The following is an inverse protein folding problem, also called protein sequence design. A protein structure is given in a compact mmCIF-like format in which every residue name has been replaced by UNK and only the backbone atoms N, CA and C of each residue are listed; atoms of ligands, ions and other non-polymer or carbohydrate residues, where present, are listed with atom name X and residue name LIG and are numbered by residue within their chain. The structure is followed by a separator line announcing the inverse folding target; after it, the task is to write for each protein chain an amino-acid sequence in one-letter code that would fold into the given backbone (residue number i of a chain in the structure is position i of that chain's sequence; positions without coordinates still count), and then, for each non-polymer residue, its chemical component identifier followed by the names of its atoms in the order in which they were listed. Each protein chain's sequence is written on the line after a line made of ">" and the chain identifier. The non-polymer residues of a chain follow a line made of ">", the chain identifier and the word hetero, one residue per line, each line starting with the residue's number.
data_IF_767169727113
#
_entry.id   IF_767169727113
#
_cell.length_a   1.000
_cell.length_b   1.000
_cell.length_c   1.000
_cell.angle_alpha   90.00
_cell.angle_beta   90.00
_cell.angle_gamma   90.00
#
_symmetry.space_group_name_H-M   'P 1'
#
loop_
_entity.id
_entity.type
_entity.pdbx_description
1 polymer ?
#
# COMPACT_ATOMS: atom_id res chain seq x y z
N UNK A 1 -33.35 0.04 -32.25
CA UNK A 1 -31.95 -0.25 -31.41
C UNK A 1 -32.72 -1.17 -30.13
N UNK A 2 -32.36 -2.87 -29.87
CA UNK A 2 -32.38 -4.02 -29.23
C UNK A 2 -31.49 -4.60 -29.19
N UNK A 3 -30.65 -4.42 -27.24
CA UNK A 3 -30.02 -5.27 -26.56
C UNK A 3 -28.81 -5.92 -27.37
N UNK A 4 -27.64 -5.80 -27.20
CA UNK A 4 -26.30 -6.32 -27.77
C UNK A 4 -25.71 -7.23 -26.67
N UNK A 5 -26.79 -7.98 -25.65
CA UNK A 5 -26.14 -8.36 -24.31
C UNK A 5 -26.63 -9.49 -24.30
N UNK A 6 -27.81 -9.96 -25.17
CA UNK A 6 -28.24 -11.25 -25.22
C UNK A 6 -26.80 -12.10 -26.75
N UNK A 7 -26.72 -11.24 -27.62
CA UNK A 7 -25.73 -11.76 -28.59
C UNK A 7 -24.11 -11.76 -27.65
N UNK A 8 -23.80 -11.16 -26.79
CA UNK A 8 -22.83 -11.56 -26.03
C UNK A 8 -22.96 -13.28 -25.13
N UNK A 9 -23.69 -13.23 -24.67
CA UNK A 9 -24.07 -14.08 -23.41
C UNK A 9 -24.24 -15.22 -24.47
N UNK A 10 -24.70 -15.10 -25.26
CA UNK A 10 -24.72 -16.50 -26.36
C UNK A 10 -23.28 -16.88 -26.94
N UNK A 11 -22.57 -15.93 -27.96
CA UNK A 11 -21.57 -16.11 -27.92
C UNK A 11 -20.01 -16.53 -26.52
N UNK A 12 -20.50 -16.21 -25.14
CA UNK A 12 -19.64 -16.53 -24.36
C UNK A 12 -20.17 -18.26 -23.99
N UNK A 13 -21.31 -18.52 -24.21
CA UNK A 13 -21.96 -19.62 -23.63
C UNK A 13 -21.37 -20.76 -24.61
N UNK A 14 -21.69 -20.41 -26.19
CA UNK A 14 -21.34 -21.01 -27.35
C UNK A 14 -19.67 -21.30 -27.42
N UNK A 15 -18.89 -20.63 -26.74
CA UNK A 15 -17.36 -20.97 -27.25
C UNK A 15 -16.38 -21.39 -25.67
N UNK A 16 -17.12 -21.20 -24.60
CA UNK A 16 -17.21 -21.17 -23.04
C UNK A 16 -17.63 -22.27 -22.07
N UNK A 17 -18.14 -23.51 -22.44
CA UNK A 17 -19.05 -24.15 -21.72
C UNK A 17 -18.18 -24.15 -20.56
N UNK A 18 -18.66 -23.17 -19.11
CA UNK A 18 -18.68 -23.55 -18.09
C UNK A 18 -18.91 -24.34 -17.70
N UNK A 19 -17.94 -25.28 -17.18
CA UNK A 19 -18.55 -26.64 -16.84
C UNK A 19 -19.41 -27.02 -15.44
N UNK A 20 -19.12 -25.90 -14.79
CA UNK A 20 -19.18 -25.76 -13.63
C UNK A 20 -19.02 -24.38 -12.95
N UNK A 21 -20.20 -23.19 -12.97
CA UNK A 21 -20.61 -22.01 -12.59
C UNK A 21 -20.27 -22.51 -10.64
N UNK A 22 -19.72 -22.09 -9.71
CA UNK A 22 -19.67 -22.33 -8.42
C UNK A 22 -21.31 -21.60 -8.25
N UNK A 23 -22.09 -22.44 -7.26
CA UNK A 23 -23.19 -21.85 -7.00
C UNK A 23 -23.09 -21.01 -6.38
N UNK A 24 -23.65 -19.60 -6.22
CA UNK A 24 -23.36 -18.05 -5.63
C UNK A 24 -23.43 -18.42 -4.45
N UNK A 25 -24.30 -19.07 -3.74
CA UNK A 25 -24.86 -19.52 -2.42
C UNK A 25 -23.02 -20.24 -1.76
N UNK A 26 -22.33 -21.05 -2.55
CA UNK A 26 -21.38 -21.71 -1.84
C UNK A 26 -20.21 -20.89 -1.59
N UNK A 27 -19.98 -19.64 -2.71
CA UNK A 27 -18.75 -19.00 -2.64
C UNK A 27 -18.95 -17.72 -1.48
N UNK A 28 -20.39 -17.36 -1.56
CA UNK A 28 -20.81 -16.51 -0.31
C UNK A 28 -20.32 -17.46 0.97
N UNK A 29 -20.82 -18.23 0.82
CA UNK A 29 -20.34 -19.59 2.36
C UNK A 29 -18.78 -19.52 2.44
N UNK A 30 -18.07 -19.74 1.57
CA UNK A 30 -17.18 -19.71 1.51
C UNK A 30 -15.89 -18.74 2.10
N UNK A 31 -16.65 -17.32 1.12
CA UNK A 31 -16.19 -16.23 1.69
C UNK A 31 -16.33 -15.47 3.12
N UNK A 32 -18.21 -16.29 3.59
CA UNK A 32 -18.41 -15.61 5.24
C UNK A 32 -17.41 -16.29 6.17
N UNK A 33 -17.18 -18.03 6.00
CA UNK A 33 -16.45 -19.02 6.62
C UNK A 33 -14.58 -18.18 6.65
N UNK A 34 -14.24 -17.51 5.47
CA UNK A 34 -13.10 -16.91 5.24
C UNK A 34 -12.88 -15.77 6.25
N UNK A 35 -13.93 -14.69 6.23
CA UNK A 35 -14.05 -13.60 7.17
C UNK A 35 -14.04 -14.25 8.62
N UNK A 36 -14.97 -15.06 9.03
CA UNK A 36 -14.72 -15.94 10.16
C UNK A 36 -14.08 -15.80 10.79
N UNK A 37 -12.82 -16.24 10.14
CA UNK A 37 -11.32 -16.86 10.52
C UNK A 37 -10.37 -15.68 10.81
N UNK A 38 -10.34 -14.52 10.43
CA UNK A 38 -10.05 -13.49 11.11
C UNK A 38 -10.46 -13.06 12.26
N UNK A 39 -11.77 -13.52 12.67
CA UNK A 39 -12.23 -13.08 14.18
C UNK A 39 -11.32 -13.98 15.35
N UNK A 40 -10.65 -13.33 16.11
CA UNK A 40 -9.51 -14.03 17.36
C UNK A 40 -10.30 -14.52 18.38
N UNK A 41 -12.14 -14.94 18.25
CA UNK A 41 -12.50 -14.95 19.96
C UNK A 41 -12.84 -16.71 19.35
N UNK A 42 -13.30 -17.16 20.72
CA UNK A 42 -13.94 -18.25 20.81
C UNK A 42 -15.46 -18.47 20.42
N UNK A 43 -15.95 -17.37 20.42
CA UNK A 43 -17.46 -17.21 19.81
C UNK A 43 -17.47 -16.13 18.59
N UNK A 44 -17.10 -15.91 18.35
CA UNK A 44 -16.74 -15.36 17.13
C UNK A 44 -17.38 -13.82 16.96
N UNK A 45 -17.02 -13.14 18.03
CA UNK A 45 -17.93 -12.16 18.68
C UNK A 45 -17.93 -10.65 17.83
N UNK A 46 -16.66 -11.23 16.72
CA UNK A 46 -16.24 -9.37 15.77
C UNK A 46 -16.73 -9.84 14.15
N UNK A 47 -17.19 -11.57 13.87
CA UNK A 47 -17.33 -11.64 13.00
C UNK A 47 -18.34 -10.94 11.89
N UNK A 48 -19.37 -10.38 12.20
CA UNK A 48 -21.03 -9.34 11.92
C UNK A 48 -20.08 -8.35 11.61
N UNK A 49 -19.31 -7.60 12.40
CA UNK A 49 -18.39 -6.62 12.46
C UNK A 49 -17.90 -6.39 11.23
N UNK A 50 -17.02 -7.60 10.94
CA UNK A 50 -15.87 -7.74 9.50
C UNK A 50 -16.70 -7.67 8.63
N UNK A 51 -17.68 -8.94 8.50
CA UNK A 51 -18.54 -8.77 7.38
C UNK A 51 -19.03 -7.58 7.41
N UNK A 52 -19.77 -6.69 7.65
CA UNK A 52 -20.83 -5.49 7.87
C UNK A 52 -19.10 -4.38 7.07
N UNK A 53 -18.37 -4.28 7.79
CA UNK A 53 -17.13 -3.08 7.05
C UNK A 53 -16.60 -4.15 5.54
N UNK A 54 -16.92 -5.16 5.63
CA UNK A 54 -16.00 -5.41 4.52
C UNK A 54 -17.01 -5.37 3.45
N UNK A 55 -18.59 -5.68 3.55
CA UNK A 55 -19.03 -5.27 2.33
C UNK A 55 -20.05 -3.45 2.06
N UNK A 56 -19.27 -3.23 2.87
CA UNK A 56 -19.25 -1.53 2.59
C UNK A 56 -18.38 -1.28 1.87
N UNK A 57 -16.93 -1.93 1.90
CA UNK A 57 -15.59 -1.33 1.64
C UNK A 57 -14.88 -1.87 0.26
N UNK A 58 -14.00 -1.50 -0.27
CA UNK A 58 -13.02 -2.50 -1.50
C UNK A 58 -11.82 -2.50 -0.69
N UNK A 59 -12.01 -3.92 0.22
CA UNK A 59 -10.90 -4.37 0.61
C UNK A 59 -10.50 -5.70 0.27
N UNK A 60 -9.31 -6.13 0.27
CA UNK A 60 -8.62 -7.56 0.30
C UNK A 60 -9.12 -8.17 0.96
N UNK A 61 -9.18 -9.35 0.61
CA UNK A 61 -9.41 -10.73 1.58
C UNK A 61 -8.16 -10.90 2.68
N UNK A 62 -6.99 -10.55 1.85
CA UNK A 62 -5.66 -10.45 2.36
C UNK A 62 -5.80 -10.02 3.85
N UNK A 63 -6.10 -8.32 3.54
CA UNK A 63 -5.85 -7.73 4.49
C UNK A 63 -6.60 -7.96 5.96
N UNK A 64 -7.71 -8.41 5.08
CA UNK A 64 -8.52 -8.75 6.40
C UNK A 64 -8.28 -9.85 7.35
N UNK A 65 -7.50 -11.18 6.70
CA UNK A 65 -6.92 -11.96 7.25
C UNK A 65 -5.87 -12.08 7.96
N UNK A 66 -5.07 -11.18 7.42
CA UNK A 66 -3.40 -10.53 8.45
C UNK A 66 -3.58 -9.05 8.99
N UNK A 67 -4.06 -7.76 8.35
CA UNK A 67 -3.96 -7.14 9.39
C UNK A 67 -4.58 -6.68 10.18
N UNK A 68 -6.14 -6.83 9.80
CA UNK A 68 -7.24 -6.72 10.51
C UNK A 68 -7.78 -7.79 11.54
N UNK A 69 -6.77 -8.78 11.21
CA UNK A 69 -6.95 -9.92 11.98
C UNK A 69 -5.94 -9.91 13.48
N UNK A 70 -4.46 -9.30 12.91
CA UNK A 70 -3.72 -8.75 14.00
C UNK A 70 -4.35 -7.83 14.98
N UNK A 71 -5.47 -6.41 14.73
CA UNK A 71 -5.97 -5.61 15.09
C UNK A 71 -7.09 -5.55 15.86
N UNK A 72 -7.93 -6.92 15.27
CA UNK A 72 -8.11 -7.66 16.23
C UNK A 72 -8.04 -8.05 17.77
N UNK A 73 -6.91 -9.28 17.38
CA UNK A 73 -6.17 -9.65 18.45
C UNK A 73 -5.73 -8.45 19.70
N UNK A 74 -5.13 -7.37 19.29
CA UNK A 74 -5.00 -6.13 20.20
C UNK A 74 -5.80 -6.10 20.75
N UNK A 75 -7.14 -5.72 19.77
CA UNK A 75 -8.59 -5.07 20.27
C UNK A 75 -8.90 -5.32 21.33
N UNK A 76 -8.58 -7.04 21.08
CA UNK A 76 -9.76 -7.61 22.07
C UNK A 76 -8.69 -8.17 23.72
N UNK A 77 -7.32 -8.08 23.27
CA UNK A 77 -6.74 -8.07 24.61
C UNK A 77 -6.77 -6.73 25.20
N UNK A 78 -6.48 -5.33 24.43
CA UNK A 78 -7.01 -4.57 25.15
C UNK A 78 -8.19 -4.47 26.22
N UNK A 79 -9.65 -5.00 25.39
CA UNK A 79 -10.71 -5.05 25.75
C UNK A 79 -10.83 -6.01 27.20
N UNK A 80 -10.39 -6.96 27.50
CA UNK A 80 -9.87 -8.19 27.95
C UNK A 80 -9.06 -7.17 29.48
N UNK A 81 -8.26 -6.61 29.27
CA UNK A 81 -6.97 -6.13 30.34
C UNK A 81 -7.99 -4.73 30.78
N UNK A 82 -9.14 -3.96 30.20
CA UNK A 82 -9.43 -3.19 30.23
C UNK A 82 -8.72 -1.93 30.28
N UNK A 83 -7.85 -1.65 29.00
CA UNK A 83 -7.04 -1.30 28.45
C UNK A 83 -7.42 0.05 27.67
N UNK A 84 -8.74 -0.05 26.90
CA UNK A 84 -9.10 0.71 26.01
C UNK A 84 -9.85 1.48 26.98
N UNK A 85 -10.09 3.11 26.15
CA UNK A 85 -10.84 4.62 26.58
C UNK A 85 -11.96 4.05 26.57
N UNK A 86 -13.08 4.84 27.32
CA UNK A 86 -14.26 4.46 27.22
C UNK A 86 -14.92 4.42 26.07
N UNK A 87 -14.55 5.41 24.77
CA UNK A 87 -14.51 5.79 23.55
C UNK A 87 -14.59 4.32 22.38
N UNK A 88 -14.03 3.50 22.88
CA UNK A 88 -13.17 2.72 22.02
C UNK A 88 -13.78 1.37 22.44
N UNK A 89 -14.54 1.55 23.61
CA UNK A 89 -14.72 -0.35 24.12
C UNK A 89 -16.00 -0.49 23.19
N UNK A 90 -17.21 0.04 22.25
CA UNK A 90 -17.89 -0.22 21.28
C UNK A 90 -16.75 -0.73 20.11
N UNK A 91 -16.69 -1.72 19.08
CA UNK A 91 -15.85 -1.60 18.04
C UNK A 91 -16.56 -0.61 16.76
N UNK A 92 -17.98 -0.87 17.03
CA UNK A 92 -18.81 -0.34 16.12
C UNK A 92 -18.72 1.30 15.94
N UNK A 93 -18.14 1.77 16.79
CA UNK A 93 -17.98 3.30 16.96
C UNK A 93 -16.26 3.98 16.83
N UNK A 94 -15.93 2.78 16.72
CA UNK A 94 -14.18 3.13 16.33
C UNK A 94 -13.75 3.73 15.19
N UNK A 95 -12.93 4.86 15.29
CA UNK A 95 -12.45 5.71 14.38
C UNK A 95 -13.74 6.11 13.27
N UNK A 96 -13.16 5.62 11.87
CA UNK A 96 -14.31 6.13 10.59
C UNK A 96 -15.20 5.01 10.70
N UNK A 97 -15.17 4.01 11.72
CA UNK A 97 -16.18 2.61 11.42
C UNK A 97 -15.65 1.93 9.88
N UNK A 98 -14.59 1.94 9.94
CA UNK A 98 -14.00 0.91 8.56
C UNK A 98 -13.07 0.40 9.43
N UNK A 99 -12.14 -0.38 8.05
CA UNK A 99 -10.63 -1.34 8.57
C UNK A 99 -9.55 0.14 9.20
N UNK A 100 -9.27 0.91 7.90
CA UNK A 100 -8.08 1.58 8.39
C UNK A 100 -8.33 2.37 9.44
N UNK A 101 -9.53 3.47 9.61
CA UNK A 101 -10.08 3.54 10.90
C UNK A 101 -9.97 3.09 12.83
N UNK A 102 -10.20 1.78 12.28
CA UNK A 102 -10.32 1.21 12.98
C UNK A 102 -8.41 0.57 13.34
N UNK A 103 -7.79 0.38 12.81
CA UNK A 103 -6.40 -0.47 12.55
C UNK A 103 -5.56 0.89 13.26
N UNK A 104 -5.78 2.51 12.82
CA UNK A 104 -5.57 3.79 13.30
C UNK A 104 -6.01 3.37 15.15
N UNK A 105 -6.38 3.82 15.25
CA UNK A 105 -6.96 3.68 16.69
C UNK A 105 -6.16 2.90 17.96
N UNK A 106 -6.51 1.37 17.28
CA UNK A 106 -5.78 0.19 17.49
C UNK A 106 -3.98 0.08 18.05
N UNK A 107 -3.73 1.24 17.02
CA UNK A 107 -2.24 1.34 16.69
C UNK A 107 -1.55 2.25 17.66
N UNK A 108 -2.67 3.39 18.22
CA UNK A 108 -3.06 4.24 19.40
C UNK A 108 -2.14 3.83 20.50
N UNK A 109 -2.81 2.55 20.71
CA UNK A 109 -2.37 1.57 22.25
C UNK A 109 -1.19 1.00 21.82
N UNK A 110 0.03 2.02 21.97
CA UNK A 110 1.29 1.37 23.02
C UNK A 110 1.12 0.60 24.08
N UNK A 111 2.18 -0.52 24.05
CA UNK A 111 2.21 -1.33 24.69
C UNK A 111 1.06 -2.31 25.37
N UNK A 112 1.34 -3.50 25.30
CA UNK A 112 0.25 -4.72 25.93
C UNK A 112 1.49 -5.49 25.29
N UNK A 113 2.63 -5.77 26.45
CA UNK A 113 3.50 -6.99 26.80
C UNK A 113 4.69 -7.35 25.50
N UNK A 114 5.44 -6.21 25.04
CA UNK A 114 6.50 -6.81 24.31
C UNK A 114 7.31 -6.31 24.90
N UNK A 115 7.76 -5.65 26.28
CA UNK A 115 8.59 -5.51 26.81
C UNK A 115 9.84 -6.49 27.02
N UNK A 116 11.13 -6.51 26.12
CA UNK A 116 12.01 -7.30 27.14
C UNK A 116 12.49 -9.19 27.08
N UNK A 117 12.04 -9.05 25.70
CA UNK A 117 12.00 -10.70 25.17
C UNK A 117 13.53 -10.43 23.79
N UNK A 118 14.45 -11.03 24.44
CA UNK A 118 15.48 -11.47 23.13
C UNK A 118 14.20 -12.05 22.13
N UNK A 119 14.06 -11.31 20.85
CA UNK A 119 13.23 -11.18 19.65
C UNK A 119 14.13 -11.86 19.38
N UNK A 120 14.35 -13.27 18.47
CA UNK A 120 14.60 -14.08 17.21
C UNK A 120 14.68 -12.76 16.11
N UNK A 121 15.30 -12.24 15.53
CA UNK A 121 15.20 -11.62 14.51
C UNK A 121 14.96 -12.36 12.64
N UNK A 122 14.94 -13.50 12.91
CA UNK A 122 14.56 -14.38 11.49
C UNK A 122 16.09 -14.07 10.80
N UNK A 123 15.83 -14.73 9.75
CA UNK A 123 17.54 -14.77 8.54
C UNK A 123 17.17 -13.29 7.91
N UNK A 124 17.91 -12.26 7.43
CA UNK A 124 17.82 -11.25 6.71
C UNK A 124 19.15 -10.51 6.29
N UNK A 125 19.01 -10.95 5.22
CA UNK A 125 20.54 -9.93 4.04
C UNK A 125 20.24 -8.39 4.45
N UNK A 126 21.55 -7.63 4.65
CA UNK A 126 21.91 -6.29 4.80
C UNK A 126 22.15 -6.00 3.34
N UNK A 127 20.87 -5.70 2.35
CA UNK A 127 21.41 -5.17 1.22
C UNK A 127 22.55 -4.18 0.71
N UNK A 128 21.73 -3.01 1.57
CA UNK A 128 22.64 -1.88 1.69
C UNK A 128 22.26 -0.83 2.44
N UNK A 129 23.57 0.09 2.85
CA UNK A 129 23.29 0.95 4.01
C UNK A 129 23.96 1.97 3.48
N UNK A 130 24.06 3.30 4.47
CA UNK A 130 24.62 4.11 4.15
C UNK A 130 24.04 5.37 5.36
N UNK A 131 24.27 6.61 4.77
CA UNK A 131 24.15 7.89 6.21
C UNK A 131 22.61 7.85 6.46
N UNK A 132 21.62 7.55 5.33
CA UNK A 132 20.45 8.15 5.54
C UNK A 132 19.29 6.89 5.51
N UNK A 133 19.81 6.12 4.95
CA UNK A 133 18.95 4.14 4.92
C UNK A 133 19.50 2.99 5.72
N UNK A 134 18.98 2.29 5.51
CA UNK A 134 19.41 0.63 5.66
C UNK A 134 17.86 -0.11 4.90
N UNK A 135 18.83 -0.79 4.00
CA UNK A 135 17.56 -2.12 3.37
C UNK A 135 17.89 -3.33 3.58
N UNK A 136 16.92 -3.90 4.43
CA UNK A 136 16.93 -5.38 4.79
C UNK A 136 15.96 -6.45 3.44
N UNK A 137 16.28 -7.47 3.42
CA UNK A 137 15.82 -8.51 2.56
C UNK A 137 15.81 -9.12 3.60
N UNK A 138 14.39 -9.71 4.01
CA UNK A 138 14.05 -11.09 5.31
C UNK A 138 13.90 -11.94 4.13
N UNK A 139 14.50 -13.15 4.64
CA UNK A 139 15.12 -14.43 4.10
C UNK A 139 14.30 -15.22 4.85
N UNK A 140 13.16 -14.95 5.17
CA UNK A 140 12.06 -15.84 6.02
C UNK A 140 11.12 -14.78 6.68
N UNK A 141 10.11 -15.86 7.23
CA UNK A 141 8.48 -14.72 7.82
C UNK A 141 8.81 -14.36 9.23
N UNK A 142 9.80 -14.81 9.75
CA UNK A 142 10.29 -14.20 10.92
C UNK A 142 11.37 -12.58 11.19
N UNK A 143 11.80 -12.17 9.79
CA UNK A 143 12.62 -11.76 9.78
C UNK A 143 11.23 -10.50 9.00
N UNK A 144 10.74 -11.01 8.06
CA UNK A 144 9.92 -10.06 7.78
C UNK A 144 8.89 -9.41 8.68
N UNK A 145 8.57 -10.40 9.83
CA UNK A 145 7.72 -10.03 10.83
C UNK A 145 7.91 -8.68 11.89
N UNK A 146 9.75 -9.20 11.98
CA UNK A 146 10.74 -8.43 12.76
C UNK A 146 10.86 -7.18 12.42
N UNK A 147 11.42 -7.35 11.23
CA UNK A 147 12.18 -5.24 10.55
C UNK A 147 10.51 -4.92 10.28
N UNK A 148 9.36 -6.03 9.74
CA UNK A 148 7.65 -5.02 9.95
C UNK A 148 7.23 -4.16 10.78
N UNK A 149 8.10 -4.57 12.04
CA UNK A 149 7.31 -4.41 13.09
C UNK A 149 7.10 -2.38 13.31
N UNK A 150 5.75 -2.47 14.00
CA UNK A 150 5.25 -1.26 13.75
C UNK A 150 4.33 -0.36 12.21
N UNK A 151 4.72 -1.65 11.25
CA UNK A 151 4.00 -1.67 10.26
C UNK A 151 2.41 -1.75 10.31
N UNK A 152 1.50 -1.65 9.28
CA UNK A 152 0.04 -2.60 8.56
C UNK A 152 0.67 -3.99 7.79
N UNK A 153 1.70 -3.60 7.61
CA UNK A 153 1.73 -4.67 6.43
C UNK A 153 1.25 -6.30 6.39
N UNK A 154 0.55 -6.66 5.63
CA UNK A 154 0.42 -7.81 5.72
C UNK A 154 1.86 -9.31 6.03
N UNK A 155 2.56 -8.67 5.28
CA UNK A 155 3.89 -9.76 5.36
C UNK A 155 4.70 -9.38 6.84
N UNK A 156 4.09 -8.37 7.21
CA UNK A 156 4.83 -8.42 9.07
C UNK A 156 3.47 -9.03 10.36
N UNK A 157 2.51 -9.17 9.82
CA UNK A 157 1.35 -10.16 10.24
C UNK A 157 1.66 -11.04 11.51
N UNK A 158 1.47 -11.05 12.60
CA UNK A 158 2.63 -12.16 13.58
C UNK A 158 1.25 -12.97 14.13
N UNK A 159 0.08 -12.43 14.11
CA UNK A 159 -1.30 -13.06 15.08
C UNK A 159 -2.24 -13.63 13.97
N UNK A 160 -2.49 -12.53 12.87
CA UNK A 160 -2.98 -12.47 11.65
C UNK A 160 -2.37 -13.79 10.49
N UNK A 161 -2.66 -14.32 9.45
CA UNK A 161 -2.25 -14.99 8.08
C UNK A 161 -1.13 -13.97 7.67
N UNK A 162 -0.27 -14.33 7.70
CA UNK A 162 1.08 -13.59 7.39
C UNK A 162 1.44 -14.05 5.68
N UNK A 163 1.89 -13.52 5.15
CA UNK A 163 1.67 -13.27 3.17
C UNK A 163 3.16 -12.83 2.67
N UNK A 164 4.29 -13.33 3.61
CA UNK A 164 5.37 -13.20 3.30
C UNK A 164 5.91 -13.94 1.78
N UNK A 165 5.63 -15.39 2.14
CA UNK A 165 5.88 -16.23 0.80
C UNK A 165 5.09 -16.14 -0.14
N UNK A 166 3.99 -15.80 -0.42
CA UNK A 166 3.35 -15.07 -1.53
C UNK A 166 4.24 -14.30 -2.10
N UNK A 167 4.65 -13.17 -1.33
CA UNK A 167 5.19 -11.99 -2.32
C UNK A 167 6.50 -12.43 -2.29
N UNK A 168 7.60 -12.69 -1.49
CA UNK A 168 8.70 -13.22 -2.44
C UNK A 168 9.14 -14.35 -2.81
N UNK A 169 7.71 -15.20 -3.49
CA UNK A 169 7.67 -16.43 -4.32
C UNK A 169 8.54 -15.90 -5.59
N UNK A 170 8.58 -14.72 -6.46
CA UNK A 170 9.16 -14.31 -7.42
C UNK A 170 10.07 -13.21 -7.36
N UNK A 171 10.76 -12.82 -6.30
CA UNK A 171 11.63 -12.05 -5.89
C UNK A 171 12.04 -11.67 -4.67
N UNK A 172 12.87 -10.61 -4.29
CA UNK A 172 12.80 -10.65 -2.87
C UNK A 172 12.38 -9.45 -2.44
N UNK A 173 11.63 -9.35 -1.23
CA UNK A 173 11.07 -8.29 -0.43
C UNK A 173 12.45 -7.41 -0.21
N UNK A 174 12.26 -6.22 0.08
CA UNK A 174 13.09 -5.10 0.17
C UNK A 174 12.12 -4.58 1.78
N UNK A 175 13.14 -4.04 2.69
CA UNK A 175 12.44 -3.28 4.06
C UNK A 175 13.32 -2.12 4.14
N UNK A 176 12.94 -1.04 3.87
CA UNK A 176 13.90 0.35 3.66
C UNK A 176 13.20 0.59 5.04
N UNK A 177 14.49 1.23 5.45
CA UNK A 177 14.33 1.98 7.14
C UNK A 177 15.13 3.05 7.38
N UNK A 178 14.71 4.45 7.34
CA UNK A 178 15.27 5.47 7.37
C UNK A 178 16.12 5.56 8.65
N UNK A 179 17.69 5.78 8.43
CA UNK A 179 17.92 6.54 9.82
C UNK A 179 17.91 7.87 10.37
N UNK A 180 16.82 8.42 9.69
CA UNK A 180 16.27 10.06 10.50
C UNK A 180 15.01 9.79 9.84
N UNK A 181 14.25 9.26 11.04
CA UNK A 181 12.23 8.95 10.28
C UNK A 181 11.76 10.40 10.69
N UNK A 182 10.58 10.55 9.69
CA UNK A 182 10.08 11.81 10.08
C UNK A 182 8.65 11.38 10.87
N UNK A 183 8.84 10.22 11.38
CA UNK A 183 7.91 9.72 12.47
C UNK A 183 8.39 8.25 12.36
N UNK A 184 7.98 8.05 13.88
CA UNK A 184 8.18 6.96 15.03
C UNK A 184 8.46 5.72 13.91
N UNK A 185 7.50 5.26 13.23
CA UNK A 185 7.26 3.89 12.58
C UNK A 185 7.83 3.97 10.92
N UNK A 186 8.00 5.06 10.73
CA UNK A 186 8.43 5.43 9.34
C UNK A 186 9.40 4.30 8.36
N UNK A 187 8.85 3.21 7.97
CA UNK A 187 9.29 2.68 6.83
C UNK A 187 9.10 2.06 5.44
N UNK A 188 8.94 1.63 4.87
CA UNK A 188 8.64 1.32 3.46
C UNK A 188 9.09 -0.51 3.06
N UNK A 189 8.10 -0.92 2.24
CA UNK A 189 8.18 -2.03 2.17
C UNK A 189 8.02 -2.14 -0.06
N UNK A 190 9.22 -2.72 -0.39
CA UNK A 190 9.38 -3.05 -2.31
C UNK A 190 8.79 -4.36 -2.47
N UNK A 191 8.18 -4.98 -3.11
CA UNK A 191 7.64 -6.16 -3.44
C UNK A 191 7.86 -5.87 -5.16
N UNK A 192 9.19 -6.22 -5.93
CA UNK A 192 8.94 -5.92 -7.17
C UNK A 192 8.02 -6.96 -7.94
N UNK A 193 7.99 -8.39 -7.36
CA UNK A 193 6.97 -9.40 -8.04
C UNK A 193 5.82 -9.07 -8.36
N UNK A 194 4.69 -7.67 -7.34
CA UNK A 194 3.63 -7.48 -7.41
C UNK A 194 3.46 -5.64 -8.00
N UNK A 195 5.06 -5.53 -8.32
CA UNK A 195 5.08 -4.04 -8.31
C UNK A 195 4.44 -3.33 -7.13
N UNK A 196 4.93 -3.23 -5.66
CA UNK A 196 3.71 -2.37 -4.85
C UNK A 196 5.14 -1.95 -3.87
N UNK A 197 4.35 -1.00 -3.88
CA UNK A 197 5.83 0.12 -2.92
C UNK A 197 5.14 0.93 -1.56
N UNK A 198 4.86 0.13 -0.52
CA UNK A 198 4.32 0.82 0.42
C UNK A 198 5.09 1.57 1.65
N UNK A 199 4.45 2.47 1.87
CA UNK A 199 4.95 2.57 3.40
C UNK A 199 4.01 2.26 5.11
N UNK A 200 4.63 2.73 5.93
CA UNK A 200 4.28 2.39 7.34
C UNK A 200 2.77 1.71 7.47
N UNK A 201 1.79 2.55 6.69
CA UNK A 201 0.55 2.16 6.86
C UNK A 201 -0.42 1.35 5.91
N UNK A 202 0.56 0.87 4.93
CA UNK A 202 0.30 -0.23 3.92
C UNK A 202 -0.41 0.70 2.82
N UNK A 203 -0.39 2.19 2.71
CA UNK A 203 -0.69 2.82 1.58
C UNK A 203 0.55 2.85 0.67
N UNK A 204 0.34 3.40 -1.29
CA UNK A 204 1.25 2.95 -2.09
C UNK A 204 1.87 4.56 -1.72
N UNK A 205 3.46 4.44 -2.00
CA UNK A 205 4.29 5.17 -2.19
C UNK A 205 4.48 6.15 -3.91
N UNK A 206 4.46 7.00 -3.85
CA UNK A 206 5.12 7.69 -5.09
C UNK A 206 6.57 7.78 -4.95
N UNK A 207 7.09 6.56 -6.07
CA UNK A 207 8.61 6.57 -5.98
C UNK A 207 9.19 8.22 -6.61
N UNK A 208 8.90 8.61 -7.16
CA UNK A 208 9.54 9.89 -7.21
C UNK A 208 9.21 11.02 -6.11
N UNK A 209 8.08 10.76 -5.37
CA UNK A 209 8.12 11.91 -4.22
C UNK A 209 9.52 10.94 -2.79
N UNK A 210 9.20 9.67 -3.51
CA UNK A 210 10.51 8.93 -2.29
C UNK A 210 12.37 9.24 -2.97
N UNK A 211 12.37 8.99 -3.99
CA UNK A 211 13.84 9.62 -4.39
C UNK A 211 14.29 10.85 -4.70
N UNK A 212 12.90 11.96 -4.78
CA UNK A 212 13.58 13.13 -5.50
C UNK A 212 13.13 14.28 -4.25
N UNK A 213 12.01 13.58 -2.94
CA UNK A 213 11.99 14.76 -2.17
C UNK A 213 12.41 13.91 -0.65
N UNK A 214 11.86 12.54 -0.37
CA UNK A 214 12.36 12.18 1.01
C UNK A 214 13.99 11.82 0.76
N UNK A 215 14.38 11.15 0.32
CA UNK A 215 15.85 10.91 -0.16
C UNK A 215 16.59 11.79 -1.21
N UNK A 216 16.00 12.77 -1.59
CA UNK A 216 16.89 13.86 -2.66
C UNK A 216 18.57 13.70 -2.38
N UNK A 217 18.87 13.73 -2.99
CA UNK A 217 20.53 14.41 -3.40
C UNK A 217 21.02 12.94 -2.74
N UNK A 218 21.04 11.43 -2.38
CA UNK A 218 20.53 10.29 -1.72
C UNK A 218 21.03 10.03 -3.23
N UNK A 219 22.56 9.81 -4.11
CA UNK A 219 22.68 8.72 -5.28
C UNK A 219 23.38 7.41 -5.07
N UNK A 220 23.74 7.20 -4.09
CA UNK A 220 24.16 5.98 -3.31
C UNK A 220 23.16 4.87 -3.27
N UNK A 221 21.38 5.26 -3.08
CA UNK A 221 20.36 4.62 -2.73
C UNK A 221 19.83 4.61 -4.31
N UNK A 222 19.71 5.69 -4.79
CA UNK A 222 19.66 5.78 -6.22
C UNK A 222 20.24 4.66 -6.89
N UNK A 223 21.48 4.65 -7.27
CA UNK A 223 22.33 3.67 -7.83
C UNK A 223 22.38 2.35 -7.13
N UNK A 224 21.97 1.76 -6.09
CA UNK A 224 21.64 0.55 -5.15
C UNK A 224 20.25 0.17 -6.28
N UNK A 225 19.24 0.85 -6.12
CA UNK A 225 18.20 0.22 -7.09
C UNK A 225 18.21 0.40 -8.51
N UNK A 226 18.97 0.98 -9.05
CA UNK A 226 19.47 1.20 -10.71
C UNK A 226 19.79 -0.15 -10.72
N UNK A 227 20.65 -0.55 -9.60
CA UNK A 227 21.10 -1.66 -10.53
C UNK A 227 20.17 -3.11 -9.66
N UNK A 228 19.83 -2.87 -8.56
CA UNK A 228 18.93 -4.44 -7.85
C UNK A 228 17.43 -4.25 -8.55
N UNK A 229 17.19 -3.23 -9.23
CA UNK A 229 15.99 -3.33 -9.45
C UNK A 229 15.70 -2.03 -11.02
N UNK A 230 16.44 -2.75 -12.03
CA UNK A 230 16.62 -1.43 -13.30
C UNK A 230 15.19 -1.15 -13.57
N UNK A 231 14.18 -2.35 -13.71
CA UNK A 231 13.08 -1.88 -14.42
C UNK A 231 11.97 -0.86 -13.87
N UNK A 232 12.39 -1.02 -12.53
CA UNK A 232 11.55 0.19 -11.95
C UNK A 232 12.16 1.30 -11.78
N UNK A 233 13.47 1.71 -11.73
CA UNK A 233 14.54 2.94 -12.13
C UNK A 233 14.03 3.42 -13.64
N UNK A 234 13.83 2.75 -14.46
CA UNK A 234 13.75 3.07 -15.57
C UNK A 234 12.41 3.49 -16.04
N UNK A 235 11.10 3.63 -15.19
CA UNK A 235 10.31 4.43 -14.93
C UNK A 235 10.11 6.06 -14.54
N UNK A 236 11.49 6.04 -13.47
CA UNK A 236 11.31 7.47 -12.71
C UNK A 236 12.45 8.38 -13.56
N UNK A 237 12.16 10.02 -13.35
CA UNK A 237 12.82 10.71 -12.97
C UNK A 237 13.32 11.09 -11.94
N UNK A 238 14.81 10.95 -11.99
CA UNK A 238 15.34 10.97 -10.68
C UNK A 238 16.35 12.11 -11.18
N UNK A 239 16.19 13.27 -10.08
CA UNK A 239 16.29 14.72 -10.29
C UNK A 239 17.74 14.90 -9.37
N UNK A 240 19.27 14.66 -9.94
CA UNK A 240 20.36 15.13 -8.88
C UNK A 240 20.40 16.31 -8.20
N UNK A 241 20.09 17.74 -8.47
CA UNK A 241 20.77 18.94 -7.76
C UNK A 241 19.26 19.51 -8.03
N UNK A 242 19.51 20.68 -7.34
CA UNK A 242 18.29 21.98 -7.15
C UNK A 242 18.05 22.66 -8.82
N UNK A 243 19.24 22.77 -9.43
CA UNK A 243 19.10 23.24 -10.40
C UNK A 243 18.37 22.91 -11.64
N UNK A 244 18.06 21.54 -11.37
CA UNK A 244 17.49 20.37 -12.12
C UNK A 244 16.34 20.18 -12.05
N UNK A 245 15.99 20.81 -10.98
CA UNK A 245 14.19 20.97 -10.27
C UNK A 245 13.35 22.29 -11.02
N UNK A 246 14.64 23.25 -10.66
CA UNK A 246 14.27 24.80 -11.04
C UNK A 246 14.59 24.63 -12.15
N UNK A 247 14.91 24.22 -13.29
CA UNK A 247 15.10 23.89 -14.63
C UNK A 247 13.68 23.16 -14.94
N UNK A 248 13.74 22.18 -14.60
CA UNK A 248 12.43 21.37 -15.10
C UNK A 248 10.97 22.33 -14.74
N UNK A 249 11.16 22.76 -13.40
CA UNK A 249 10.02 23.61 -13.05
C UNK A 249 9.46 25.00 -14.02
N UNK A 250 10.62 25.61 -14.38
CA UNK A 250 10.87 26.53 -15.64
C UNK A 250 10.43 26.23 -16.39
N UNK A 251 10.66 25.10 -17.35
CA UNK A 251 10.56 24.68 -18.45
C UNK A 251 8.91 24.23 -18.28
N UNK A 252 8.43 23.86 -17.30
CA UNK A 252 7.16 22.68 -17.34
C UNK A 252 5.67 24.38 -16.95
N UNK A 253 6.00 25.44 -16.20
CA UNK A 253 5.50 26.25 -15.81
C UNK A 253 5.24 27.05 -16.34
N UNK A 254 5.05 27.40 -18.07
CA UNK A 254 4.88 28.26 -18.61
C UNK A 254 3.17 27.07 -19.38
N UNK A 255 3.16 26.41 -19.34
CA UNK A 255 2.86 24.76 -19.82
C UNK A 255 1.28 25.35 -19.06
N UNK A 256 1.89 24.86 -17.31
CA UNK A 256 1.03 24.95 -16.45
C UNK A 256 0.07 25.83 -16.68
N UNK A 257 0.35 27.28 -16.60
CA UNK A 257 -0.20 28.54 -16.66
C UNK A 257 -1.09 28.74 -18.38
N UNK A 258 -0.57 28.06 -19.08
CA UNK A 258 -1.63 27.71 -20.11
C UNK A 258 -2.41 26.78 -19.82
N UNK A 259 -2.20 25.57 -19.50
CA UNK A 259 -3.70 24.92 -19.20
C UNK A 259 -4.57 25.61 -17.91
N UNK A 260 -4.24 26.36 -16.95
CA UNK A 260 -5.28 26.81 -16.48
C UNK A 260 -5.81 28.28 -16.98
N UNK A 261 -5.44 28.78 -17.78
CA UNK A 261 -5.98 30.03 -18.55
C UNK A 261 -7.11 29.05 -19.47
N UNK A 262 -6.76 27.88 -20.05
CA UNK A 262 -7.78 27.04 -21.43
C UNK A 262 -8.69 26.29 -20.46
N UNK A 263 -8.27 26.34 -19.35
CA UNK A 263 -9.09 25.56 -18.35
C UNK A 263 -10.05 26.46 -17.67
N UNK A 264 -9.64 27.51 -17.64
CA UNK A 264 -10.35 28.32 -16.79
C UNK A 264 -11.24 29.32 -17.98
N UNK A 265 -11.18 29.17 -19.14
CA UNK A 265 -12.27 30.01 -20.35
C UNK A 265 -12.80 28.91 -20.86
N UNK A 266 -13.16 27.40 -20.20
CA UNK A 266 -14.04 26.79 -20.51
C UNK A 266 -15.07 26.31 -19.02
N UNK A 267 -14.60 27.04 -18.36
CA UNK A 267 -15.03 26.33 -16.55
C UNK A 267 -16.69 27.60 -16.00
N UNK A 268 -17.49 26.68 -16.49
CA UNK A 268 -18.75 27.63 -14.92
C UNK A 268 -17.86 27.54 -13.47
N UNK A 269 -17.72 28.92 -13.38
CA UNK A 269 -17.45 29.70 -11.83
C UNK A 269 -17.67 28.60 -10.63
N UNK A 270 -18.41 27.98 -10.86
CA UNK A 270 -19.25 26.60 -9.40
C UNK A 270 -18.68 24.93 -9.81
N UNK A 271 -17.57 24.80 -10.46
CA UNK A 271 -16.39 23.91 -10.58
C UNK A 271 -15.34 23.73 -10.06
N UNK A 272 -14.55 22.91 -9.35
CA UNK A 272 -12.86 22.85 -8.79
C UNK A 272 -12.35 22.40 -10.10
N UNK A 273 -10.92 22.41 -10.32
CA UNK A 273 -10.10 22.11 -11.55
C UNK A 273 -9.81 20.47 -11.18
N UNK A 274 -10.29 20.05 -12.12
CA UNK A 274 -10.26 18.25 -11.83
C UNK A 274 -8.15 17.99 -12.06
N UNK A 275 -7.81 18.16 -10.81
CA UNK A 275 -6.45 17.79 -10.71
C UNK A 275 -5.70 16.46 -11.85
N UNK A 276 -6.77 15.31 -11.80
CA UNK A 276 -6.41 14.66 -12.25
C UNK A 276 -6.00 14.27 -13.56
N UNK A 277 -7.22 15.09 -14.58
CA UNK A 277 -7.22 15.63 -15.73
C UNK A 277 -5.86 17.02 -16.16
N UNK A 278 -5.47 17.54 -15.21
CA UNK A 278 -4.40 18.21 -14.96
C UNK A 278 -3.37 17.77 -15.15
N UNK A 279 -3.35 16.61 -14.31
CA UNK A 279 -1.55 15.88 -14.05
C UNK A 279 -1.45 14.89 -15.07
N UNK A 280 -2.31 14.43 -16.04
CA UNK A 280 -2.31 13.47 -16.95
C UNK A 280 -1.85 14.00 -18.03
N UNK A 281 -2.50 15.43 -18.40
CA UNK A 281 -2.12 16.18 -19.03
C UNK A 281 -0.41 17.09 -19.22
N UNK A 282 -0.30 16.97 -18.24
CA UNK A 282 1.14 17.43 -17.91
C UNK A 282 2.08 16.90 -18.19
N UNK A 283 1.98 15.29 -18.10
CA UNK A 283 2.81 13.87 -18.28
C UNK A 283 2.60 13.85 -20.07
N UNK A 284 1.51 14.08 -20.30
CA UNK A 284 1.53 14.12 -21.96
C UNK A 284 2.58 15.57 -22.62
N UNK A 285 2.51 16.75 -22.23
CA UNK A 285 3.08 17.88 -22.56
C UNK A 285 4.88 17.55 -22.15
N UNK A 286 5.05 16.85 -20.76
CA UNK A 286 6.44 17.21 -20.26
C UNK A 286 7.34 15.95 -21.22
N UNK A 287 6.30 15.27 -21.14
CA UNK A 287 6.82 14.00 -21.93
C UNK A 287 7.35 13.91 -23.53
N UNK A 288 6.28 15.16 -24.14
CA UNK A 288 6.49 15.61 -26.01
C UNK A 288 7.37 16.60 -26.09
N UNK A 289 7.72 17.56 -25.09
CA UNK A 289 8.20 18.57 -25.30
C UNK A 289 9.74 18.57 -24.73
N UNK A 290 9.70 17.80 -23.58
CA UNK A 290 11.34 17.97 -23.36
C UNK A 290 12.32 16.50 -24.14
N UNK A 291 11.75 16.31 -25.25
CA UNK A 291 12.70 15.08 -26.36
C UNK A 291 13.53 14.11 -25.66
N UNK A 292 13.17 13.70 -24.43
CA UNK A 292 13.67 12.75 -23.60
C UNK A 292 12.95 11.85 -23.86
N UNK A 293 14.13 10.98 -24.82
CA UNK A 293 14.16 9.56 -24.69
C UNK A 293 14.16 8.74 -23.30
N UNK A 294 14.05 7.91 -23.31
CA UNK A 294 14.31 7.00 -21.79
C UNK A 294 15.63 6.69 -21.89
N UNK A 295 16.28 7.00 -22.88
CA UNK A 295 18.02 6.65 -22.98
C UNK A 295 18.42 7.59 -22.91
N UNK A 296 17.99 8.93 -22.74
CA UNK A 296 18.59 10.59 -22.77
C UNK A 296 19.01 11.02 -21.22
N UNK A 297 18.22 10.58 -20.31
CA UNK A 297 18.73 11.03 -19.13
C UNK A 297 20.02 9.93 -18.71
N UNK A 298 20.68 10.24 -18.38
CA UNK A 298 21.57 8.87 -17.45
C UNK A 298 22.20 9.58 -16.69
#
# INVERSE_FOLDING_TARGET
>A
MSNSIEGIQSFVKSHWPMTHEPRKDQVLDDLLKTLEEADPTKHKMYSEWIARVYAKGNYKVEDVLSTVADALHKYHELKIRKKLRPEHKDINQIGNKDFPGFISVVNQYHDIGLENQEVDKGDASEAYQDADVRIIIPNDQQAACYYGQGTNWCTSSTRGANYFDQYTRSGPLYIIIPKKPENKDEKYQFSPSSNMFMQENDQDVNLNWFFNIRFKGNKNLTEFFKRAQPDLMGKLIVLEDDDQIEIVINLIKPYIIKYIEEADKNRPSSQGINQQKLFERFKEVAMKEANMSISDVK
#
